data_IF_875583369464
#
_entry.id   IF_875583369464
#
_cell.length_a   1.000
_cell.length_b   1.000
_cell.length_c   1.000
_cell.angle_alpha   90.00
_cell.angle_beta   90.00
_cell.angle_gamma   90.00
#
_symmetry.space_group_name_H-M   'P 1'
#
loop_
_entity.id
_entity.type
_entity.pdbx_description
1 polymer ?
#
# COMPACT_ATOMS: atom_id res chain seq x y z
N UNK A 1 15.39 -20.27 -10.54
CA UNK A 1 16.36 -19.57 -9.63
C UNK A 1 17.81 -20.14 -8.80
N UNK A 2 16.78 -21.36 -7.88
CA UNK A 2 17.90 -22.03 -7.35
C UNK A 2 18.95 -23.10 -7.42
N UNK A 3 18.38 -23.79 -8.54
CA UNK A 3 19.59 -24.57 -9.41
C UNK A 3 20.81 -23.96 -9.73
N UNK A 4 20.53 -22.96 -10.43
CA UNK A 4 21.81 -21.64 -10.85
C UNK A 4 21.97 -20.97 -9.98
N UNK A 5 21.64 -20.77 -9.05
CA UNK A 5 22.84 -19.93 -7.59
C UNK A 5 23.44 -21.41 -7.14
N UNK A 6 23.42 -22.31 -6.76
CA UNK A 6 24.00 -23.81 -6.49
C UNK A 6 25.17 -23.60 -7.76
N UNK A 7 25.18 -23.14 -8.93
CA UNK A 7 26.35 -23.40 -9.71
C UNK A 7 27.15 -22.34 -9.97
N UNK A 8 26.41 -21.14 -9.08
CA UNK A 8 27.09 -19.49 -9.46
C UNK A 8 27.99 -19.56 -8.11
N UNK A 9 27.32 -19.91 -7.14
CA UNK A 9 28.11 -19.36 -5.79
C UNK A 9 28.85 -20.79 -5.61
N UNK A 10 30.28 -20.92 -5.41
CA UNK A 10 30.89 -21.51 -5.11
C UNK A 10 31.93 -21.10 -3.97
N UNK A 11 32.22 -19.94 -3.82
CA UNK A 11 33.25 -19.27 -2.68
C UNK A 11 32.29 -17.95 -1.97
N UNK A 12 32.59 -18.30 -0.96
CA UNK A 12 32.40 -16.49 0.05
C UNK A 12 32.30 -15.57 -0.64
N UNK A 13 32.99 -15.45 -1.72
CA UNK A 13 33.72 -14.09 -2.95
C UNK A 13 32.39 -13.80 -3.78
N UNK A 14 31.79 -15.34 -3.72
CA UNK A 14 30.44 -15.00 -5.17
C UNK A 14 28.73 -14.45 -4.07
N UNK A 15 29.69 -13.95 -2.57
CA UNK A 15 28.05 -13.95 -1.71
C UNK A 15 28.43 -11.85 -1.27
N UNK A 16 27.34 -11.43 -0.88
CA UNK A 16 26.23 -11.82 -1.25
C UNK A 16 25.89 -12.05 -2.36
N UNK A 17 24.70 -12.81 -3.22
CA UNK A 17 24.29 -12.76 -4.47
C UNK A 17 23.13 -12.30 -4.32
N UNK A 18 22.82 -11.42 -4.78
CA UNK A 18 21.19 -10.67 -4.81
C UNK A 18 20.70 -10.24 -6.17
N UNK A 19 19.51 -10.46 -6.39
CA UNK A 19 18.90 -10.47 -7.68
C UNK A 19 17.41 -10.13 -7.18
N UNK A 20 16.78 -9.57 -8.60
CA UNK A 20 15.60 -8.69 -8.43
C UNK A 20 14.94 -9.17 -10.33
N UNK A 21 13.54 -9.84 -10.10
CA UNK A 21 13.39 -9.76 -11.84
C UNK A 21 11.67 -9.29 -11.49
N UNK A 22 11.15 -8.20 -12.57
CA UNK A 22 9.67 -8.26 -12.94
C UNK A 22 9.17 -8.78 -14.06
N UNK A 23 8.52 -9.31 -13.62
CA UNK A 23 7.64 -10.52 -14.47
C UNK A 23 6.24 -10.60 -14.18
N UNK A 24 5.61 -11.54 -14.97
CA UNK A 24 3.98 -11.80 -14.86
C UNK A 24 4.29 -12.73 -14.01
N UNK A 25 3.27 -13.51 -13.33
CA UNK A 25 3.02 -15.06 -12.94
C UNK A 25 1.67 -15.05 -12.48
N UNK A 26 1.20 -16.38 -12.84
CA UNK A 26 0.24 -17.23 -13.31
C UNK A 26 -0.11 -17.49 -12.48
N UNK A 27 -0.85 -17.87 -11.53
CA UNK A 27 -1.96 -18.93 -10.18
C UNK A 27 -3.21 -19.01 -10.93
N UNK A 28 -3.68 -20.33 -10.74
CA UNK A 28 -4.86 -20.77 -11.06
C UNK A 28 -5.87 -20.23 -9.70
N UNK A 29 -6.51 -19.25 -8.98
CA UNK A 29 -6.98 -18.81 -7.80
C UNK A 29 -8.47 -19.41 -8.50
N UNK A 30 -8.68 -20.58 -7.07
CA UNK A 30 -9.92 -20.89 -6.77
C UNK A 30 -10.60 -19.87 -6.53
N UNK A 31 -10.48 -18.80 -5.38
CA UNK A 31 -11.12 -17.99 -4.35
C UNK A 31 -11.45 -17.12 -5.80
N UNK A 32 -12.44 -16.09 -5.56
CA UNK A 32 -13.33 -15.33 -6.45
C UNK A 32 -12.01 -14.11 -6.89
N UNK A 33 -11.82 -13.80 -7.90
CA UNK A 33 -11.09 -12.75 -8.77
C UNK A 33 -11.51 -11.75 -8.56
N UNK A 34 -10.59 -10.67 -7.83
CA UNK A 34 -10.90 -9.32 -7.97
C UNK A 34 -9.92 -8.09 -8.61
N UNK A 35 -10.17 -7.65 -9.12
CA UNK A 35 -9.27 -6.42 -10.13
C UNK A 35 -8.03 -6.37 -9.23
N UNK A 36 -6.73 -6.11 -9.65
CA UNK A 36 -5.73 -5.68 -8.88
C UNK A 36 -5.27 -6.60 -7.28
N UNK A 37 -6.58 -6.66 -6.42
CA UNK A 37 -6.34 -7.65 -5.66
C UNK A 37 -6.08 -9.45 -5.35
N UNK A 38 -6.40 -9.49 -6.52
CA UNK A 38 -6.02 -11.16 -6.61
C UNK A 38 -7.25 -11.22 -7.90
N UNK A 39 -5.93 -11.71 -9.09
CA UNK A 39 -6.12 -12.09 -10.51
C UNK A 39 -4.76 -13.16 -10.37
N UNK A 40 -5.63 -14.03 -11.85
CA UNK A 40 -4.79 -15.18 -12.06
C UNK A 40 -3.84 -15.01 -12.55
N UNK A 41 -3.56 -14.02 -13.37
CA UNK A 41 -2.22 -13.40 -13.47
C UNK A 41 -2.04 -11.76 -13.18
N UNK A 42 -0.91 -11.58 -12.54
CA UNK A 42 -0.44 -10.38 -12.27
C UNK A 42 0.51 -10.27 -12.06
N UNK A 43 1.26 -8.88 -12.33
CA UNK A 43 2.52 -8.26 -12.60
C UNK A 43 3.09 -8.06 -11.03
N UNK A 44 4.32 -8.52 -11.07
CA UNK A 44 5.27 -8.31 -9.23
C UNK A 44 6.82 -8.66 -9.85
N UNK A 45 7.01 -7.80 -9.00
CA UNK A 45 8.63 -8.69 -8.58
C UNK A 45 8.90 -9.25 -7.49
N UNK A 46 10.28 -9.73 -8.05
CA UNK A 46 10.56 -10.98 -6.57
C UNK A 46 11.88 -10.67 -6.76
N UNK A 47 12.26 -10.92 -5.56
CA UNK A 47 14.13 -10.66 -5.45
C UNK A 47 14.29 -12.09 -5.04
N UNK A 48 15.54 -12.59 -4.82
CA UNK A 48 16.22 -14.03 -4.06
C UNK A 48 17.19 -13.66 -4.02
N UNK A 49 17.68 -13.76 -2.78
CA UNK A 49 19.19 -13.54 -2.20
C UNK A 49 19.94 -14.66 -1.54
N UNK A 50 21.08 -14.86 -1.30
CA UNK A 50 22.20 -15.54 -0.81
C UNK A 50 23.05 -14.65 0.21
N UNK A 51 23.37 -15.29 1.13
CA UNK A 51 24.25 -14.83 1.93
C UNK A 51 25.01 -15.53 2.77
N UNK A 52 26.92 -15.28 3.14
CA UNK A 52 27.43 -16.05 4.34
C UNK A 52 26.81 -15.73 5.29
N UNK A 53 26.43 -14.84 5.83
CA UNK A 53 26.15 -14.75 7.33
C UNK A 53 24.43 -14.67 8.08
N UNK A 54 23.98 -15.52 8.48
CA UNK A 54 22.67 -15.19 8.42
C UNK A 54 21.70 -13.74 9.34
N UNK A 55 23.15 -12.75 10.17
CA UNK A 55 22.95 -11.53 10.29
C UNK A 55 22.41 -10.90 9.51
N UNK A 56 23.14 -11.00 8.14
CA UNK A 56 23.41 -9.55 6.92
C UNK A 56 21.77 -10.70 6.39
N UNK A 57 21.44 -11.08 6.00
CA UNK A 57 20.39 -11.92 5.48
C UNK A 57 18.90 -11.39 6.61
N UNK A 58 18.85 -11.18 7.53
CA UNK A 58 18.22 -10.91 8.78
C UNK A 58 18.15 -9.37 8.20
N UNK A 59 19.05 -8.75 8.07
CA UNK A 59 19.24 -7.21 8.01
C UNK A 59 18.32 -6.69 6.76
N UNK A 60 18.47 -7.48 6.08
CA UNK A 60 18.17 -7.15 4.58
C UNK A 60 16.50 -7.85 4.49
N UNK A 61 16.34 -8.31 5.32
CA UNK A 61 14.64 -8.75 5.20
C UNK A 61 13.67 -7.37 5.61
N UNK A 62 14.28 -6.72 6.94
CA UNK A 62 13.99 -5.69 7.19
C UNK A 62 14.08 -4.27 6.15
N UNK A 63 15.40 -3.94 5.72
CA UNK A 63 15.56 -3.07 4.78
C UNK A 63 14.47 -3.06 3.43
N UNK A 64 14.21 -4.37 2.88
CA UNK A 64 13.46 -4.62 2.34
C UNK A 64 11.80 -3.95 2.60
N UNK A 65 11.60 -4.77 3.79
CA UNK A 65 9.93 -4.38 4.36
C UNK A 65 10.11 -2.46 4.44
N UNK A 66 10.90 -2.09 4.75
CA UNK A 66 11.22 -0.62 4.84
C UNK A 66 10.87 0.09 3.08
N UNK A 67 11.33 -0.33 2.42
CA UNK A 67 11.61 -0.26 1.37
C UNK A 67 9.75 -0.56 0.68
N UNK A 68 9.28 -1.45 0.92
CA UNK A 68 7.50 -1.87 0.60
C UNK A 68 6.93 -0.61 1.40
N UNK A 69 6.99 -0.30 3.17
CA UNK A 69 6.35 0.57 3.53
C UNK A 69 6.80 1.39 2.93
N UNK A 70 7.75 2.29 2.36
CA UNK A 70 8.24 3.52 1.73
C UNK A 70 7.12 3.73 0.34
N UNK A 71 7.20 2.83 -0.45
CA UNK A 71 6.77 2.58 -1.41
C UNK A 71 4.69 2.95 -1.19
N UNK A 72 4.27 2.09 -0.53
CA UNK A 72 2.74 2.55 0.34
C UNK A 72 2.61 4.27 0.36
N UNK A 73 3.44 4.33 1.89
CA UNK A 73 3.57 5.75 2.34
C UNK A 73 4.10 6.80 1.67
N UNK A 74 5.00 6.81 1.17
CA UNK A 74 5.65 7.80 0.43
C UNK A 74 5.07 7.88 -1.30
N UNK A 75 4.79 6.84 -1.44
CA UNK A 75 4.37 6.93 -3.10
C UNK A 75 2.78 7.07 -3.31
N UNK A 76 2.11 5.93 -3.01
CA UNK A 76 1.02 5.74 -2.59
C UNK A 76 -0.19 6.32 -1.59
N UNK A 77 0.56 7.02 -0.33
CA UNK A 77 -0.23 8.10 0.19
C UNK A 77 -1.15 6.83 1.45
N UNK A 78 -0.54 5.37 1.48
CA UNK A 78 -1.26 4.34 1.83
C UNK A 78 -0.58 3.98 3.16
N UNK A 79 -0.95 4.60 4.79
CA UNK A 79 -0.50 3.79 5.79
C UNK A 79 -0.64 1.66 5.84
N UNK A 80 0.48 1.44 6.50
CA UNK A 80 0.77 0.39 6.29
C UNK A 80 1.39 -0.06 7.83
N UNK A 81 1.01 -1.12 8.60
CA UNK A 81 1.34 -1.62 9.86
C UNK A 81 2.96 -2.99 9.35
N UNK A 82 4.01 -2.79 9.93
CA UNK A 82 4.74 -3.47 9.60
C UNK A 82 5.02 -4.39 10.94
N UNK A 83 5.20 -5.77 10.39
CA UNK A 83 5.24 -7.06 11.40
C UNK A 83 5.59 -8.30 10.73
N UNK A 84 5.42 -9.34 11.60
CA UNK A 84 5.80 -10.59 11.43
C UNK A 84 4.67 -11.90 11.40
N UNK A 85 4.63 -12.49 10.96
CA UNK A 85 3.52 -13.05 10.45
C UNK A 85 3.60 -14.66 11.51
N UNK A 86 2.68 -14.93 11.66
CA UNK A 86 2.44 -15.91 12.89
C UNK A 86 2.89 -17.23 11.77
N UNK A 87 2.87 -18.31 12.84
CA UNK A 87 3.49 -19.95 12.50
C UNK A 87 2.50 -20.20 11.41
N UNK A 88 1.27 -20.34 11.62
CA UNK A 88 0.38 -20.44 10.84
C UNK A 88 0.18 -20.14 9.44
N UNK A 89 0.70 -18.62 9.50
CA UNK A 89 0.40 -17.83 7.88
C UNK A 89 1.55 -17.38 7.41
N UNK A 90 2.49 -17.78 8.12
CA UNK A 90 3.78 -17.53 7.64
C UNK A 90 4.09 -18.55 6.00
N UNK A 91 5.20 -18.29 5.29
CA UNK A 91 5.84 -18.94 4.16
C UNK A 91 6.22 -20.28 4.53
N UNK A 92 5.52 -21.09 4.29
CA UNK A 92 5.99 -22.56 4.56
C UNK A 92 7.30 -23.17 4.37
N UNK A 93 8.04 -22.44 3.68
CA UNK A 93 9.58 -22.82 3.31
C UNK A 93 10.63 -21.51 3.82
N UNK A 94 10.17 -20.82 4.83
CA UNK A 94 10.15 -19.72 5.46
C UNK A 94 10.68 -19.81 6.98
N UNK A 95 12.01 -19.73 7.21
CA UNK A 95 12.20 -19.43 9.00
C UNK A 95 11.27 -18.86 9.70
N UNK A 96 10.79 -17.57 8.92
CA UNK A 96 10.35 -16.51 9.30
C UNK A 96 9.76 -15.51 8.12
N UNK A 97 8.47 -14.80 8.50
CA UNK A 97 7.88 -13.86 7.21
C UNK A 97 7.80 -12.53 7.75
N UNK A 98 8.28 -12.02 7.04
CA UNK A 98 7.56 -10.42 7.32
C UNK A 98 6.81 -9.63 6.44
N UNK A 99 5.29 -8.98 6.47
CA UNK A 99 4.38 -8.11 6.27
C UNK A 99 4.49 -6.75 6.71
N UNK A 100 3.83 -6.45 5.51
CA UNK A 100 3.07 -4.94 5.30
C UNK A 100 1.57 -4.94 5.14
N UNK A 101 1.02 -4.86 5.97
CA UNK A 101 -0.40 -4.87 6.71
C UNK A 101 -1.28 -3.32 6.00
N UNK A 102 -2.11 -3.73 5.05
CA UNK A 102 -3.06 -2.36 4.82
C UNK A 102 -4.40 -2.48 5.57
N UNK A 103 -5.52 -1.94 5.41
CA UNK A 103 -6.78 -1.67 5.87
C UNK A 103 -7.45 -1.06 4.96
N UNK A 104 -8.57 -1.47 4.58
CA UNK A 104 -10.12 -0.71 3.83
C UNK A 104 -11.06 -0.74 4.47
N UNK A 105 -11.20 0.16 4.84
CA UNK A 105 -12.08 0.91 5.73
C UNK A 105 -13.90 0.91 5.62
N UNK A 106 -13.98 0.85 4.01
CA UNK A 106 -14.97 0.48 3.45
C UNK A 106 -15.29 -0.79 3.28
N UNK A 107 -14.86 -1.73 3.65
CA UNK A 107 -15.02 -3.30 3.75
C UNK A 107 -14.95 -4.05 5.00
N UNK A 108 -14.20 -2.85 5.67
CA UNK A 108 -13.17 -4.03 7.13
C UNK A 108 -12.28 -4.45 7.46
N UNK A 109 -11.72 -4.99 6.05
CA UNK A 109 -10.87 -5.75 5.68
C UNK A 109 -9.38 -5.76 5.71
N UNK A 110 -8.23 -6.16 6.10
CA UNK A 110 -7.13 -6.29 6.31
C UNK A 110 -6.90 -6.75 4.72
N UNK A 111 -5.66 -6.50 4.35
CA UNK A 111 -4.88 -6.94 3.00
C UNK A 111 -3.58 -7.20 3.18
N UNK A 112 -2.45 -8.06 2.83
CA UNK A 112 -1.19 -8.07 2.70
C UNK A 112 -1.44 -7.35 1.42
N UNK A 113 0.08 -6.46 1.70
CA UNK A 113 0.25 -5.32 0.66
C UNK A 113 1.35 -5.77 -0.07
N UNK A 114 2.74 -6.18 0.92
CA UNK A 114 3.76 -6.91 0.43
C UNK A 114 4.55 -7.96 1.41
N UNK A 115 5.84 -9.15 1.10
CA UNK A 115 6.30 -9.60 1.98
C UNK A 115 7.70 -9.93 2.26
N UNK A 116 8.66 -10.21 2.79
CA UNK A 116 9.76 -10.01 3.01
C UNK A 116 9.84 -11.21 3.81
N UNK A 117 10.68 -12.25 3.64
CA UNK A 117 11.34 -13.98 4.11
C UNK A 117 12.52 -13.93 4.31
N UNK A 118 12.38 -14.52 5.26
CA UNK A 118 13.78 -15.09 5.79
C UNK A 118 13.80 -16.41 5.07
N UNK A 119 14.62 -17.12 4.47
CA UNK A 119 14.48 -18.31 4.41
C UNK A 119 15.37 -19.21 5.10
N UNK A 120 15.85 -18.82 5.89
CA UNK A 120 17.17 -19.50 6.77
C UNK A 120 17.91 -20.54 5.67
N UNK A 121 18.16 -21.63 6.18
CA UNK A 121 18.98 -22.16 4.86
C UNK A 121 18.13 -23.72 4.48
N UNK A 122 16.64 -23.56 4.41
CA UNK A 122 15.77 -24.57 4.18
C UNK A 122 15.61 -25.02 2.44
N UNK A 123 16.10 -23.74 1.54
CA UNK A 123 15.88 -23.90 0.26
C UNK A 123 17.53 -24.55 0.10
N UNK A 124 18.29 -23.43 0.68
CA UNK A 124 19.78 -23.95 0.05
C UNK A 124 20.41 -25.07 0.54
N UNK A 125 19.44 -26.47 1.44
CA UNK A 125 19.81 -27.23 1.67
C UNK A 125 19.00 -28.46 0.38
N UNK A 126 17.87 -28.06 -0.05
CA UNK A 126 17.39 -28.59 -0.70
C UNK A 126 17.65 -28.31 -2.26
N UNK A 127 18.30 -26.97 -2.16
CA UNK A 127 18.76 -27.11 -3.73
C UNK A 127 20.05 -27.16 -3.83
N UNK A 128 21.03 -27.82 -2.58
CA UNK A 128 22.41 -28.19 -2.30
C UNK A 128 23.57 -26.85 -3.20
N UNK A 129 22.97 -25.31 -2.26
CA UNK A 129 23.54 -24.28 -2.63
C UNK A 129 24.47 -23.66 -1.47
N UNK A 130 25.55 -24.19 -1.12
CA UNK A 130 27.00 -24.31 -0.71
C UNK A 130 28.01 -23.34 -1.41
N UNK A 131 28.91 -23.10 -0.19
CA UNK A 131 29.89 -22.14 -0.86
C UNK A 131 31.34 -22.98 0.24
N UNK A 132 32.49 -22.12 0.10
CA UNK A 132 33.74 -22.80 0.51
C UNK A 132 33.52 -21.49 1.95
N UNK A 133 33.21 -22.04 2.91
CA UNK A 133 33.93 -21.00 4.29
C UNK A 133 35.35 -20.82 4.43
N UNK A 134 35.64 -19.56 4.52
CA UNK A 134 36.66 -19.24 4.31
C UNK A 134 37.78 -19.59 5.74
N UNK A 135 37.17 -20.12 6.69
CA UNK A 135 37.96 -20.39 7.96
C UNK A 135 37.87 -21.73 8.30
N UNK A 136 36.76 -22.56 8.21
CA UNK A 136 37.06 -23.97 7.88
C UNK A 136 37.11 -24.63 6.94
N UNK A 137 36.90 -24.27 5.63
CA UNK A 137 37.26 -24.29 4.32
C UNK A 137 36.40 -25.59 3.95
N UNK A 138 35.54 -25.90 4.85
CA UNK A 138 34.50 -26.78 4.75
C UNK A 138 33.32 -26.00 3.49
N UNK A 139 32.18 -27.06 2.85
CA UNK A 139 31.31 -26.49 2.30
C UNK A 139 30.31 -25.81 3.53
N UNK A 140 29.89 -24.65 3.15
CA UNK A 140 28.77 -24.70 3.90
C UNK A 140 27.76 -23.84 3.09
N UNK A 141 25.58 -24.51 3.84
CA UNK A 141 24.72 -23.74 3.15
C UNK A 141 25.00 -22.06 3.44
N UNK A 142 24.32 -21.58 2.46
CA UNK A 142 24.21 -20.16 2.56
C UNK A 142 22.42 -19.59 3.35
N UNK A 143 22.53 -19.25 3.72
CA UNK A 143 21.15 -18.30 4.25
C UNK A 143 20.42 -17.63 3.11
N UNK A 144 19.03 -17.50 3.01
CA UNK A 144 18.31 -16.88 1.83
C UNK A 144 17.12 -16.19 2.48
N UNK A 145 16.97 -15.37 1.66
CA UNK A 145 15.93 -14.30 1.55
C UNK A 145 15.48 -14.34 -0.19
N UNK A 146 13.70 -14.13 0.45
CA UNK A 146 12.47 -13.85 -0.85
C UNK A 146 11.86 -12.82 -0.43
N UNK A 147 11.43 -12.00 -1.52
CA UNK A 147 10.36 -11.01 -1.22
C UNK A 147 9.86 -10.49 -2.21
N UNK A 148 8.31 -9.85 -2.30
CA UNK A 148 7.79 -9.68 -3.32
C UNK A 148 6.63 -8.81 -3.61
N UNK A 149 6.23 -8.00 -4.08
CA UNK A 149 5.11 -6.90 -4.12
C UNK A 149 4.89 -6.94 -5.51
N UNK A 150 3.18 -6.59 -6.01
CA UNK A 150 2.75 -6.88 -6.83
C UNK A 150 1.62 -5.52 -7.11
N UNK A 151 1.50 -5.94 -8.29
CA UNK A 151 -0.07 -4.77 -8.84
C UNK A 151 -1.12 -4.84 -7.79
N UNK A 152 -1.15 -5.77 -6.73
CA UNK A 152 -2.72 -5.33 -5.84
C UNK A 152 -2.51 -4.00 -4.90
N UNK A 153 -0.67 -3.73 -4.59
CA UNK A 153 -0.86 -1.99 -4.66
C UNK A 153 -1.84 -0.78 -4.69
N UNK A 154 -1.75 -1.12 -6.28
CA UNK A 154 -2.30 -0.27 -6.93
C UNK A 154 -4.68 -0.29 -6.46
N UNK A 155 -4.77 -1.74 -6.47
CA UNK A 155 -5.94 -1.83 -5.85
C UNK A 155 -6.13 -1.29 -4.61
N UNK A 156 -5.10 -1.47 -3.80
CA UNK A 156 -4.92 -1.01 -2.53
C UNK A 156 -5.15 0.31 -2.72
N UNK A 157 -4.59 1.22 -3.20
CA UNK A 157 -4.35 2.77 -3.27
C UNK A 157 -5.80 2.98 -3.75
N UNK A 158 -6.72 2.55 -4.85
CA UNK A 158 -7.72 2.64 -5.22
C UNK A 158 -8.85 2.09 -4.31
N UNK A 159 -8.96 1.48 -3.74
CA UNK A 159 -9.83 1.19 -2.44
C UNK A 159 -9.88 2.26 -1.39
N UNK A 160 -8.68 2.63 -0.86
CA UNK A 160 -8.24 3.72 0.23
C UNK A 160 -8.73 5.09 -0.40
N UNK A 161 -8.19 5.67 -1.38
CA UNK A 161 -8.05 7.19 -1.48
C UNK A 161 -10.06 6.96 -2.70
N UNK A 162 -10.32 6.01 -3.08
CA UNK A 162 -11.47 6.13 -4.10
C UNK A 162 -12.72 7.11 -3.51
N UNK A 163 -13.53 7.76 -3.77
CA UNK A 163 -14.70 8.61 -3.18
C UNK A 163 -16.00 8.25 -4.25
N UNK A 164 -16.97 8.78 -3.83
CA UNK A 164 -18.31 8.87 -4.27
C UNK A 164 -18.59 9.71 -5.98
N UNK A 165 -17.05 10.26 -6.33
CA UNK A 165 -16.35 11.24 -7.47
C UNK A 165 -16.25 10.11 -8.39
N UNK A 166 -15.26 9.00 -8.15
CA UNK A 166 -14.30 8.19 -8.71
C UNK A 166 -13.18 7.98 -8.06
N UNK A 167 -12.01 7.92 -9.20
CA UNK A 167 -10.53 8.03 -8.60
C UNK A 167 -10.01 9.34 -7.67
N UNK A 168 -9.47 9.53 -6.89
CA UNK A 168 -8.26 10.13 -6.49
C UNK A 168 -6.93 9.84 -6.06
N UNK A 169 -6.00 9.85 -6.81
CA UNK A 169 -4.70 10.06 -7.51
C UNK A 169 -3.13 10.39 -6.63
N UNK A 170 -2.79 10.16 -5.32
CA UNK A 170 -1.64 11.02 -4.93
C UNK A 170 -1.00 11.50 -5.99
N UNK A 171 -0.65 12.74 -6.07
CA UNK A 171 0.39 13.30 -6.95
C UNK A 171 1.31 12.33 -7.53
N UNK A 172 2.02 12.10 -6.57
CA UNK A 172 3.46 11.41 -6.80
C UNK A 172 3.51 10.21 -7.96
N UNK A 173 2.40 9.45 -8.38
CA UNK A 173 1.49 8.34 -9.02
C UNK A 173 0.74 9.07 -10.31
N UNK A 174 -0.17 9.46 -9.63
CA UNK A 174 -1.03 10.41 -10.69
C UNK A 174 -0.55 10.32 -11.97
N UNK A 175 -1.03 9.91 -13.14
CA UNK A 175 -0.37 10.10 -14.78
C UNK A 175 -0.61 10.83 -15.33
N UNK A 176 -1.55 12.08 -14.90
CA UNK A 176 -1.85 13.59 -14.71
C UNK A 176 -1.94 14.17 -13.62
N UNK A 177 -1.11 15.18 -13.27
CA UNK A 177 -1.29 15.42 -11.72
C UNK A 177 -1.73 17.24 -12.17
N UNK A 178 -2.23 17.71 -12.92
CA UNK A 178 -2.57 18.89 -13.21
C UNK A 178 -3.54 18.72 -14.98
N UNK A 179 -4.38 19.17 -14.45
CA UNK A 179 -5.54 19.24 -15.68
C UNK A 179 -5.69 20.85 -15.78
N UNK A 180 -5.18 21.68 -17.21
CA UNK A 180 -5.80 22.78 -17.40
C UNK A 180 -7.22 22.63 -17.74
N UNK A 181 -8.14 23.69 -17.78
CA UNK A 181 -9.62 23.26 -18.00
C UNK A 181 -9.56 25.01 -18.31
N UNK A 182 -9.93 25.86 -19.71
CA UNK A 182 -10.40 26.89 -20.17
C UNK A 182 -11.89 26.75 -19.53
N UNK A 183 -12.20 27.88 -18.74
CA UNK A 183 -13.71 27.57 -18.61
C UNK A 183 -14.19 29.18 -18.42
N UNK A 184 -15.78 29.10 -18.19
CA UNK A 184 -16.49 30.67 -18.85
C UNK A 184 -16.58 30.99 -20.06
N UNK A 185 -16.35 30.21 -21.26
CA UNK A 185 -16.79 30.42 -22.78
C UNK A 185 -18.65 30.53 -22.19
N UNK A 186 -19.08 30.98 -22.90
CA UNK A 186 -20.83 31.31 -22.94
C UNK A 186 -21.41 31.59 -24.65
N UNK A 187 -22.07 31.09 -25.02
CA UNK A 187 -22.47 31.89 -26.43
C UNK A 187 -22.43 32.95 -27.11
N UNK A 188 -22.48 33.75 -26.05
CA UNK A 188 -22.31 35.26 -26.09
C UNK A 188 -20.77 35.77 -26.26
N UNK A 189 -19.90 35.15 -25.57
CA UNK A 189 -18.45 35.24 -25.84
C UNK A 189 -18.12 35.60 -27.57
N UNK A 190 -17.60 36.46 -27.83
CA UNK A 190 -16.25 36.52 -29.62
C UNK A 190 -16.15 35.38 -29.45
N UNK A 191 -15.50 35.45 -30.63
CA UNK A 191 -14.27 34.72 -30.94
C UNK A 191 -13.35 35.10 -30.65
N UNK A 192 -12.69 36.08 -30.82
CA UNK A 192 -11.64 36.18 -30.24
C UNK A 192 -11.40 36.36 -28.50
N UNK A 193 -12.24 36.47 -27.64
CA UNK A 193 -12.12 36.16 -26.42
C UNK A 193 -12.19 34.65 -26.48
N UNK A 194 -12.44 33.73 -27.19
CA UNK A 194 -12.88 32.29 -27.03
C UNK A 194 -11.31 31.98 -27.12
N UNK A 195 -10.39 32.73 -28.39
CA UNK A 195 -9.11 32.27 -28.79
C UNK A 195 -8.08 33.06 -27.81
N UNK A 196 -8.21 34.06 -27.34
CA UNK A 196 -7.29 34.90 -26.25
C UNK A 196 -7.79 33.88 -24.86
N UNK A 197 -8.50 33.01 -24.49
CA UNK A 197 -8.54 32.34 -23.23
C UNK A 197 -8.03 31.15 -23.67
N UNK A 198 -7.81 30.21 -24.69
CA UNK A 198 -7.53 29.18 -25.11
C UNK A 198 -6.01 29.49 -25.14
N UNK A 199 -5.39 30.55 -25.76
CA UNK A 199 -4.18 30.68 -25.54
C UNK A 199 -3.47 30.70 -24.22
N UNK A 200 -4.51 31.28 -23.29
CA UNK A 200 -3.89 31.46 -22.01
C UNK A 200 -3.44 30.16 -21.85
N UNK A 201 -4.47 29.31 -21.54
CA UNK A 201 -4.88 27.93 -20.72
C UNK A 201 -3.33 27.10 -21.73
N UNK A 202 -3.38 26.98 -23.18
CA UNK A 202 -1.97 26.62 -23.38
C UNK A 202 -0.93 27.53 -23.33
N UNK A 203 -0.50 28.85 -22.98
CA UNK A 203 0.46 29.37 -22.44
C UNK A 203 0.91 28.87 -20.72
N UNK A 204 -0.26 29.18 -20.01
CA UNK A 204 0.40 27.97 -18.99
C UNK A 204 0.71 26.88 -18.84
N UNK A 205 -0.09 25.51 -19.95
CA UNK A 205 0.29 24.54 -19.42
C UNK A 205 1.48 24.32 -20.46
N UNK A 206 2.21 25.06 -21.20
CA UNK A 206 3.80 24.90 -21.50
C UNK A 206 4.48 25.69 -20.56
N UNK A 207 4.44 26.81 -19.74
CA UNK A 207 4.97 27.05 -18.78
C UNK A 207 5.31 26.00 -17.34
N UNK A 208 4.28 25.19 -17.25
CA UNK A 208 4.30 24.04 -16.41
C UNK A 208 4.74 22.86 -16.59
N UNK A 209 4.76 22.75 -17.94
CA UNK A 209 5.37 22.22 -18.90
C UNK A 209 7.07 21.88 -19.03
N UNK A 210 7.58 22.81 -18.77
CA UNK A 210 8.82 23.23 -19.19
C UNK A 210 9.15 23.83 -17.84
N UNK A 211 8.58 23.68 -16.65
CA UNK A 211 9.36 23.90 -15.56
C UNK A 211 10.06 22.46 -15.37
N UNK A 212 10.91 23.05 -14.23
CA UNK A 212 12.35 22.40 -14.27
C UNK A 212 12.03 20.79 -13.35
N UNK A 213 10.57 21.37 -12.38
CA UNK A 213 9.92 20.64 -11.73
C UNK A 213 8.83 19.50 -12.49
N UNK A 214 9.26 19.29 -14.02
CA UNK A 214 8.73 18.26 -14.87
C UNK A 214 7.11 18.02 -14.49
N UNK A 215 6.36 18.80 -14.38
CA UNK A 215 5.20 18.30 -14.44
C UNK A 215 3.82 17.89 -15.34
N UNK A 216 3.68 16.76 -15.00
CA UNK A 216 2.66 15.32 -15.87
C UNK A 216 1.18 16.45 -16.08
N UNK A 217 1.03 17.67 -16.90
CA UNK A 217 -0.11 18.81 -17.19
C UNK A 217 -0.56 18.23 -18.10
N UNK A 218 -1.69 18.12 -18.35
CA UNK A 218 -2.86 18.70 -19.86
C UNK A 218 -4.07 19.41 -19.75
N UNK A 219 -4.23 20.33 -20.74
CA UNK A 219 -5.11 21.03 -21.10
C UNK A 219 -6.29 20.40 -21.37
N UNK A 220 -7.58 20.45 -21.24
CA UNK A 220 -8.80 19.98 -21.86
C UNK A 220 -9.20 21.08 -22.99
N UNK A 221 -8.96 21.59 -23.61
CA UNK A 221 -9.14 22.39 -24.92
C UNK A 221 -10.74 22.05 -25.44
N UNK A 222 -10.85 20.72 -25.28
CA UNK A 222 -11.74 19.86 -26.65
C UNK A 222 -13.54 21.11 -26.22
N UNK A 223 -13.76 22.06 -27.51
CA UNK A 223 -15.18 22.89 -27.49
C UNK A 223 -15.88 22.36 -27.85
N UNK A 224 -16.39 21.16 -28.13
CA UNK A 224 -18.10 20.35 -27.69
C UNK A 224 -18.51 20.08 -26.57
N UNK A 225 -17.21 20.31 -25.48
CA UNK A 225 -17.86 19.74 -24.33
C UNK A 225 -18.14 20.48 -23.07
N UNK A 226 -19.16 20.73 -22.10
CA UNK A 226 -19.08 22.05 -21.40
C UNK A 226 -18.19 22.38 -19.76
N UNK A 227 -17.41 23.06 -19.51
CA UNK A 227 -16.87 23.20 -18.50
C UNK A 227 -17.14 21.89 -17.30
N UNK A 228 -18.27 22.00 -16.72
CA UNK A 228 -18.79 20.85 -15.85
C UNK A 228 -19.02 19.63 -16.40
N UNK A 229 -18.84 19.17 -18.00
CA UNK A 229 -18.04 17.84 -17.73
C UNK A 229 -16.92 17.52 -18.07
N UNK A 230 -15.99 18.40 -18.35
CA UNK A 230 -14.38 18.34 -18.74
C UNK A 230 -14.50 17.91 -16.50
N UNK A 231 -14.74 18.92 -15.36
CA UNK A 231 -14.75 18.84 -14.41
C UNK A 231 -14.83 17.52 -13.77
N UNK A 232 -16.02 16.58 -14.19
CA UNK A 232 -16.17 15.65 -13.43
C UNK A 232 -15.86 14.45 -14.48
N UNK A 233 -15.23 14.52 -15.55
CA UNK A 233 -14.10 13.37 -16.42
C UNK A 233 -12.88 13.40 -15.52
N UNK A 234 -12.64 14.54 -15.13
CA UNK A 234 -11.16 14.80 -14.58
C UNK A 234 -11.03 14.12 -13.07
N UNK A 235 -12.27 14.61 -12.34
CA UNK A 235 -12.35 14.27 -11.09
C UNK A 235 -12.98 12.61 -10.92
N UNK A 236 -13.58 12.02 -11.79
CA UNK A 236 -13.73 10.50 -12.02
C UNK A 236 -12.35 10.45 -12.43
N UNK A 237 -11.53 10.70 -13.34
CA UNK A 237 -10.07 10.13 -13.05
C UNK A 237 -8.99 10.52 -12.06
N UNK A 238 -9.06 10.88 -11.04
CA UNK A 238 -8.53 11.37 -9.99
C UNK A 238 -7.19 12.06 -10.29
N UNK A 239 -7.46 13.41 -11.13
CA UNK A 239 -6.28 14.30 -11.47
C UNK A 239 -6.38 14.81 -10.10
N UNK A 240 -5.26 15.09 -9.20
CA UNK A 240 -4.92 15.61 -8.23
C UNK A 240 -5.36 17.36 -8.39
N UNK A 241 -4.98 18.07 -9.31
CA UNK A 241 -5.15 19.22 -9.69
C UNK A 241 -6.08 19.47 -10.78
N UNK A 242 -7.05 20.29 -10.45
CA UNK A 242 -7.92 21.15 -11.99
C UNK A 242 -7.19 22.35 -11.58
N UNK A 243 -6.80 23.23 -12.59
CA UNK A 243 -6.54 24.13 -12.90
C UNK A 243 -7.03 25.13 -13.93
N UNK A 244 -8.43 25.82 -13.18
CA UNK A 244 -9.57 26.71 -13.78
C UNK A 244 -8.81 27.91 -14.29
N UNK A 245 -8.80 28.23 -15.76
CA UNK A 245 -8.55 29.69 -16.85
C UNK A 245 -10.18 30.43 -17.04
N UNK A 246 -10.40 31.40 -16.79
CA UNK A 246 -11.40 32.18 -17.01
C UNK A 246 -11.37 33.57 -17.13
N UNK A 247 -12.35 34.08 -17.97
CA UNK A 247 -11.77 35.77 -18.46
C UNK A 247 -11.51 36.63 -16.99
N UNK A 248 -12.33 36.13 -15.94
CA UNK A 248 -11.51 36.90 -14.13
C UNK A 248 -10.46 36.31 -14.43
N UNK A 249 -10.11 35.49 -14.25
CA UNK A 249 -8.86 34.78 -13.96
C UNK A 249 -7.66 35.21 -14.85
N UNK A 250 -8.20 36.01 -15.94
CA UNK A 250 -7.20 36.39 -17.13
C UNK A 250 -6.94 37.68 -16.66
N UNK A 251 -7.79 38.49 -15.97
CA UNK A 251 -8.09 40.33 -16.35
C UNK A 251 -6.94 39.70 -14.67
N UNK A 252 -7.17 39.18 -13.64
CA UNK A 252 -6.86 39.53 -12.51
C UNK A 252 -5.73 39.03 -12.27
N UNK A 253 -4.18 38.28 -13.34
CA UNK A 253 -3.65 37.30 -13.78
C UNK A 253 -3.30 36.46 -12.31
N UNK A 254 -4.41 35.38 -11.96
CA UNK A 254 -4.39 34.54 -11.32
C UNK A 254 -5.15 33.16 -11.80
N UNK A 255 -5.16 32.57 -11.00
CA UNK A 255 -5.67 31.16 -11.55
C UNK A 255 -6.09 30.37 -10.23
N UNK A 256 -7.29 29.45 -10.61
CA UNK A 256 -8.12 29.07 -9.69
C UNK A 256 -7.86 27.49 -9.87
N UNK A 257 -7.20 27.06 -8.56
CA UNK A 257 -7.10 25.57 -8.47
C UNK A 257 -8.06 24.91 -7.63
N UNK A 258 -8.48 23.75 -8.13
CA UNK A 258 -9.30 22.53 -7.37
C UNK A 258 -8.92 21.86 -6.83
N UNK A 259 -8.49 21.30 -5.46
CA UNK A 259 -7.49 20.10 -5.00
C UNK A 259 -8.47 18.25 -5.22
N UNK A 260 -8.47 17.60 -5.68
CA UNK A 260 -8.92 16.32 -5.89
C UNK A 260 -9.39 15.97 -4.23
N UNK A 261 -8.61 16.21 -3.66
CA UNK A 261 -8.77 14.94 -2.22
C UNK A 261 -9.58 15.25 -1.38
N UNK A 262 -9.72 16.65 -1.26
CA UNK A 262 -10.76 17.94 -0.80
C UNK A 262 -11.81 18.69 -1.30
N UNK A 263 -11.57 18.77 -2.25
CA UNK A 263 -12.38 20.04 -3.31
C UNK A 263 -12.36 21.33 -2.91
N UNK A 264 -11.24 21.55 -2.10
CA UNK A 264 -10.34 22.60 -1.81
C UNK A 264 -10.29 23.65 -2.85
N UNK A 265 -10.51 25.04 -3.16
CA UNK A 265 -10.30 26.22 -3.72
C UNK A 265 -9.06 26.81 -3.82
N UNK A 266 -8.76 27.07 -4.24
CA UNK A 266 -7.22 28.05 -3.69
C UNK A 266 -7.28 29.13 -5.03
N UNK A 267 -6.76 30.12 -4.69
CA UNK A 267 -6.19 30.77 -5.78
C UNK A 267 -5.02 31.17 -5.94
N UNK A 268 -3.94 31.32 -7.09
CA UNK A 268 -2.94 31.44 -7.17
C UNK A 268 -2.39 32.95 -8.10
N UNK A 269 -1.46 34.06 -7.92
CA UNK A 269 -1.05 34.28 -8.62
C UNK A 269 -0.46 33.97 -9.78
N UNK A 270 -0.44 33.80 -11.24
CA UNK A 270 0.35 33.49 -12.38
C UNK A 270 1.30 33.31 -12.15
N UNK A 271 2.28 34.12 -11.47
CA UNK A 271 3.83 34.38 -11.61
C UNK A 271 4.16 33.50 -10.59
N UNK A 272 2.79 33.31 -9.40
CA UNK A 272 3.99 32.68 -8.23
C UNK A 272 3.42 31.27 -8.49
N UNK A 273 2.77 30.82 -9.37
CA UNK A 273 2.38 29.29 -9.66
C UNK A 273 3.09 27.86 -10.06
N UNK A 274 4.29 28.62 -10.24
CA UNK A 274 5.37 27.28 -10.43
C UNK A 274 6.06 27.30 -9.13
N UNK A 275 6.27 28.57 -8.37
CA UNK A 275 7.27 28.51 -7.58
C UNK A 275 6.17 27.70 -6.01
N UNK A 276 4.75 27.45 -5.94
CA UNK A 276 3.69 27.16 -5.50
C UNK A 276 3.28 25.95 -5.28
N UNK A 277 3.40 25.33 -6.62
CA UNK A 277 2.81 23.87 -7.13
C UNK A 277 3.50 22.70 -6.23
N UNK A 278 5.04 22.99 -5.67
CA UNK A 278 5.17 21.76 -5.58
C UNK A 278 5.35 21.67 -4.10
N UNK A 279 5.57 22.59 -2.98
CA UNK A 279 4.65 22.50 -2.12
C UNK A 279 3.29 22.13 -1.77
N UNK A 280 2.52 22.54 -3.01
CA UNK A 280 0.98 22.02 -2.79
C UNK A 280 0.62 20.64 -3.12
N UNK A 281 1.92 19.69 -4.23
CA UNK A 281 1.75 18.58 -4.58
C UNK A 281 2.17 18.15 -3.47
N UNK A 282 3.01 18.37 -2.41
CA UNK A 282 3.73 17.74 -1.06
C UNK A 282 2.78 17.87 -0.61
N UNK A 283 1.61 18.78 0.05
CA UNK A 283 0.44 18.87 1.08
C UNK A 283 -0.56 17.97 0.42
N UNK A 284 -0.71 17.93 -0.76
CA UNK A 284 -1.78 17.09 -1.00
C UNK A 284 -1.63 15.55 -0.68
N UNK A 285 -0.36 14.94 -0.74
CA UNK A 285 -0.03 13.84 -0.55
C UNK A 285 0.29 13.44 0.72
N UNK A 286 0.69 14.96 1.70
CA UNK A 286 0.84 14.58 3.40
C UNK A 286 -0.80 14.40 3.56
N UNK A 287 -1.61 15.27 3.09
CA UNK A 287 -3.02 14.99 3.86
C UNK A 287 -3.97 13.86 3.43
N UNK A 288 -3.56 13.64 2.74
CA UNK A 288 -4.06 12.16 1.92
C UNK A 288 -3.69 10.73 3.07
N UNK A 289 -1.96 10.97 2.99
CA UNK A 289 -1.75 9.80 3.93
C UNK A 289 -2.07 10.65 5.00
N UNK A 290 -2.39 11.26 5.98
CA UNK A 290 -2.66 11.83 7.19
C UNK A 290 -3.91 11.23 7.27
N UNK A 291 -4.92 11.50 6.70
CA UNK A 291 -6.32 11.53 6.39
C UNK A 291 -6.45 9.60 6.57
N UNK A 292 -6.17 8.85 5.82
CA UNK A 292 -5.59 7.49 5.44
C UNK A 292 -4.81 7.01 7.33
N UNK A 293 -3.93 7.62 7.50
CA UNK A 293 -3.85 7.51 8.43
C UNK A 293 -4.45 7.28 10.11
N UNK A 294 -4.93 8.24 10.17
CA UNK A 294 -6.25 8.69 11.24
C UNK A 294 -7.15 7.87 10.80
N UNK A 295 -7.93 7.61 9.72
CA UNK A 295 -9.13 6.23 9.50
C UNK A 295 -8.45 4.71 10.06
N UNK A 296 -7.20 4.67 9.69
CA UNK A 296 -6.68 3.35 9.55
C UNK A 296 -6.41 3.32 11.41
N UNK A 297 -6.30 4.22 12.07
CA UNK A 297 -5.97 4.15 13.31
C UNK A 297 -7.57 4.28 14.41
N UNK A 298 -8.49 4.71 13.98
CA UNK A 298 -9.63 4.13 14.33
C UNK A 298 -10.37 2.81 14.12
N UNK A 299 -9.92 2.24 13.31
CA UNK A 299 -10.76 1.08 13.35
C UNK A 299 -9.54 -0.11 13.62
N UNK A 300 -8.50 -0.05 14.61
CA UNK A 300 -7.97 -0.82 15.65
C UNK A 300 -8.29 -0.63 16.48
N UNK A 301 -8.69 -1.68 16.78
CA UNK A 301 -9.72 -1.82 18.71
C UNK A 301 -8.57 -2.67 19.37
N UNK A 302 -8.96 -3.05 20.63
CA UNK A 302 -8.39 -3.98 21.47
C UNK A 302 -9.30 -4.92 21.89
N UNK A 303 -8.85 -6.58 21.93
CA UNK A 303 -9.75 -7.42 22.16
C UNK A 303 -8.71 -8.06 23.25
N UNK A 304 -9.70 -8.32 24.68
CA UNK A 304 -9.32 -9.19 25.53
C UNK A 304 -9.95 -10.75 25.62
N UNK A 305 -10.86 -11.13 24.54
CA UNK A 305 -11.75 -11.79 24.61
C UNK A 305 -12.19 -12.47 22.89
N UNK A 306 -12.93 -13.41 22.62
CA UNK A 306 -13.49 -13.69 21.41
C UNK A 306 -15.01 -12.89 20.99
N UNK A 307 -15.84 -12.44 21.88
CA UNK A 307 -17.00 -11.28 21.94
C UNK A 307 -16.25 -10.08 21.37
N UNK A 308 -15.18 -9.83 22.32
CA UNK A 308 -14.92 -8.43 21.69
C UNK A 308 -14.09 -8.34 20.54
N UNK A 309 -13.56 -9.49 20.38
CA UNK A 309 -12.82 -9.38 18.78
C UNK A 309 -14.27 -9.63 17.78
N UNK A 310 -14.90 -10.57 18.02
CA UNK A 310 -16.18 -10.29 17.08
C UNK A 310 -16.80 -8.91 16.93
N UNK A 311 -16.89 -8.27 17.83
CA UNK A 311 -17.68 -6.75 18.04
C UNK A 311 -16.73 -6.16 17.10
N UNK A 312 -15.18 -6.31 17.32
CA UNK A 312 -14.78 -5.38 16.58
C UNK A 312 -14.68 -6.16 15.09
N UNK A 313 -14.76 -6.94 14.34
CA UNK A 313 -14.66 -7.39 13.31
C UNK A 313 -16.70 -6.85 12.18
N UNK A 314 -17.32 -6.74 13.58
CA UNK A 314 -18.91 -6.05 12.79
C UNK A 314 -18.42 -4.93 13.06
N UNK A 315 -18.17 -4.13 13.76
CA UNK A 315 -17.74 -2.73 13.72
C UNK A 315 -16.87 -2.44 12.56
N UNK A 316 -16.62 -3.47 11.71
CA UNK A 316 -15.71 -3.54 10.36
C UNK A 316 -14.17 -2.74 11.13
N UNK A 317 -13.88 -3.41 12.16
CA UNK A 317 -12.33 -3.13 12.61
C UNK A 317 -11.30 -4.33 12.80
N UNK A 318 -10.04 -3.97 12.92
CA UNK A 318 -9.38 -4.66 13.29
C UNK A 318 -9.20 -5.15 14.65
N UNK A 319 -8.83 -5.92 15.53
CA UNK A 319 -8.44 -6.25 16.59
C UNK A 319 -7.31 -6.71 17.02
N UNK A 320 -6.41 -5.80 18.04
CA UNK A 320 -5.34 -6.55 18.55
C UNK A 320 -5.65 -7.08 19.62
N UNK A 321 -4.53 -7.95 20.02
CA UNK A 321 -5.20 -9.05 21.10
C UNK A 321 -3.70 -9.87 21.80
N UNK A 322 -3.67 -10.01 23.01
CA UNK A 322 -2.14 -10.80 23.10
C UNK A 322 -2.97 -12.41 22.98
N UNK A 323 -2.17 -12.96 22.21
CA UNK A 323 -2.11 -14.35 21.45
C UNK A 323 -1.00 -15.33 21.89
N UNK A 324 -1.25 -16.33 22.18
CA UNK A 324 -0.31 -17.23 22.31
C UNK A 324 0.77 -17.82 21.30
N UNK A 325 0.20 -17.69 20.01
CA UNK A 325 1.36 -17.94 18.60
C UNK A 325 1.06 -19.09 18.15
N UNK A 326 0.16 -20.20 18.69
CA UNK A 326 -0.12 -21.20 18.53
C UNK A 326 -0.99 -21.46 17.10
N UNK A 327 -0.40 -22.42 16.43
CA UNK A 327 -1.54 -22.59 14.99
C UNK A 327 -2.92 -23.14 15.31
N UNK A 328 -2.79 -24.57 16.57
CA UNK A 328 -4.51 -24.92 16.76
C UNK A 328 -5.31 -23.75 17.64
N UNK A 329 -4.62 -22.91 18.31
CA UNK A 329 -5.59 -21.86 18.88
C UNK A 329 -5.99 -20.96 17.33
N UNK A 330 -5.44 -20.53 16.80
CA UNK A 330 -5.09 -19.60 15.59
C UNK A 330 -6.42 -20.48 14.43
N UNK A 331 -6.33 -21.67 14.36
CA UNK A 331 -7.89 -22.37 14.13
C UNK A 331 -9.05 -22.19 14.79
N UNK A 332 -8.70 -22.53 16.05
CA UNK A 332 -9.90 -22.03 16.50
C UNK A 332 -10.47 -20.76 16.74
N UNK A 333 -9.95 -19.60 16.74
CA UNK A 333 -10.17 -18.33 16.56
C UNK A 333 -11.03 -18.13 15.42
N UNK A 334 -10.28 -18.33 13.97
CA UNK A 334 -11.16 -18.42 12.97
C UNK A 334 -11.80 -18.94 12.79
N UNK A 335 -12.68 -19.96 13.53
CA UNK A 335 -13.65 -20.85 13.46
C UNK A 335 -14.75 -20.48 13.97
N UNK A 336 -14.22 -20.22 15.48
CA UNK A 336 -15.79 -19.59 16.14
C UNK A 336 -15.98 -17.90 15.83
N UNK A 337 -14.91 -17.54 15.09
CA UNK A 337 -15.31 -15.97 14.38
C UNK A 337 -15.84 -15.97 13.13
N UNK A 338 -16.07 -17.17 12.84
CA UNK A 338 -16.64 -17.28 11.40
C UNK A 338 -17.90 -16.77 11.77
N UNK A 339 -18.48 -16.01 10.85
CA UNK A 339 -20.35 -15.83 10.73
C UNK A 339 -21.00 -16.68 9.49
N UNK A 340 -22.21 -17.30 9.72
CA UNK A 340 -22.98 -18.63 8.97
C UNK A 340 -23.40 -17.65 7.49
N UNK A 341 -23.40 -16.31 7.86
CA UNK A 341 -23.67 -15.22 6.70
C UNK A 341 -22.85 -14.58 6.20
N UNK A 342 -23.23 -14.55 4.70
CA UNK A 342 -22.01 -13.43 3.96
C UNK A 342 -22.65 -11.93 3.77
N UNK A 343 -22.09 -11.30 4.55
CA UNK A 343 -22.75 -9.93 4.55
C UNK A 343 -22.13 -9.41 2.98
N UNK A 344 -21.94 -9.55 2.30
CA UNK A 344 -21.91 -9.00 0.70
C UNK A 344 -21.54 -10.36 -0.54
N UNK A 345 -22.34 -10.02 -1.56
CA UNK A 345 -22.21 -10.66 -2.50
C UNK A 345 -20.65 -10.94 -2.52
N UNK A 346 -20.26 -12.01 -3.09
CA UNK A 346 -18.70 -12.59 -3.60
C UNK A 346 -17.80 -12.62 -2.44
N UNK A 347 -18.12 -11.70 -1.54
CA UNK A 347 -16.68 -11.98 -0.10
C UNK A 347 -16.60 -13.12 0.68
N UNK A 348 -15.75 -13.67 0.62
CA UNK A 348 -15.33 -15.20 1.43
C UNK A 348 -16.05 -14.72 3.28
N UNK A 349 -17.04 -15.70 3.01
CA UNK A 349 -17.74 -15.47 4.59
C UNK A 349 -15.97 -16.04 5.26
N UNK A 350 -15.07 -15.30 5.89
CA UNK A 350 -14.02 -15.92 6.83
C UNK A 350 -13.95 -15.43 7.91
N UNK A 351 -13.71 -16.34 9.42
CA UNK A 351 -13.22 -15.57 10.46
C UNK A 351 -12.43 -14.81 10.18
N UNK A 352 -11.80 -14.28 11.31
CA UNK A 352 -10.76 -13.65 11.56
C UNK A 352 -9.32 -14.81 11.56
N UNK A 353 -8.53 -14.06 11.04
CA UNK A 353 -6.57 -14.50 10.72
C UNK A 353 -6.10 -13.62 11.95
N UNK A 354 -5.30 -14.23 11.64
CA UNK A 354 -3.83 -13.34 12.45
C UNK A 354 -3.50 -12.98 10.82
N UNK A 355 -3.13 -11.44 11.25
CA UNK A 355 -2.90 -10.13 10.17
C UNK A 355 -1.51 -10.27 10.28
N UNK A 356 -0.75 -9.77 11.47
CA UNK A 356 0.52 -9.86 11.74
C UNK A 356 0.89 -9.43 13.16
N UNK A 357 2.29 -9.96 14.24
CA UNK A 357 2.41 -9.53 14.99
C UNK A 357 3.47 -7.87 14.39
N UNK A 358 2.90 -7.42 15.11
CA UNK A 358 3.01 -5.30 15.02
C UNK A 358 4.68 -5.55 15.35
N UNK A 359 5.46 -4.74 14.96
CA UNK A 359 6.85 -4.47 14.99
C UNK A 359 6.82 -3.11 16.47
N UNK A 360 5.73 -2.09 15.84
CA UNK A 360 5.47 -1.37 16.48
C UNK A 360 4.05 -0.57 16.53
N UNK A 361 3.68 0.40 17.31
CA UNK A 361 2.36 0.40 17.12
C UNK A 361 2.38 1.91 17.25
N UNK A 362 2.96 2.37 16.63
CA UNK A 362 3.45 3.92 15.94
C UNK A 362 2.27 4.68 15.26
N UNK A 363 1.04 3.90 15.03
CA UNK A 363 -0.33 4.41 14.25
C UNK A 363 -1.26 4.72 15.57
N UNK A 364 -1.31 4.36 16.52
CA UNK A 364 -1.73 4.74 17.77
C UNK A 364 -1.28 4.25 18.61
N UNK A 365 -0.24 5.27 19.90
CA UNK A 365 0.32 5.26 21.11
C UNK A 365 -0.47 4.46 21.94
N UNK A 366 -1.68 4.92 22.26
CA UNK A 366 -3.03 4.15 22.81
C UNK A 366 -3.22 2.61 23.11
N UNK A 367 -2.37 2.22 22.42
CA UNK A 367 -2.34 0.16 22.14
C UNK A 367 -1.17 -0.09 22.81
N UNK A 368 -1.18 -1.53 23.28
CA UNK A 368 -0.30 -2.19 23.29
C UNK A 368 0.22 -2.38 22.70
N UNK A 369 1.62 -3.03 22.60
CA UNK A 369 2.75 -3.28 21.58
C UNK A 369 3.75 -4.58 22.30
N UNK A 370 4.21 -5.16 21.18
CA UNK A 370 5.34 -6.07 21.63
C UNK A 370 5.11 -6.90 22.58
N UNK A 371 5.55 -7.85 23.58
CA UNK A 371 5.24 -9.24 24.57
C UNK A 371 4.60 -8.37 25.60
N UNK A 372 3.54 -9.21 25.81
CA UNK A 372 2.20 -8.96 27.09
C UNK A 372 3.11 -8.90 28.44
N UNK A 373 2.57 -8.34 28.97
CA UNK A 373 3.17 -8.35 30.68
C UNK A 373 3.04 -9.93 31.00
N UNK A 374 4.21 -10.52 31.96
CA UNK A 374 4.32 -11.65 32.19
C UNK A 374 3.08 -12.41 33.24
N UNK A 375 2.92 -13.43 32.48
CA UNK A 375 1.31 -13.81 33.01
C UNK A 375 -0.16 -13.45 32.61
N UNK A 376 0.36 -12.60 31.49
CA UNK A 376 -1.22 -12.10 30.48
C UNK A 376 -1.55 -14.19 29.82
N UNK A 377 -2.48 -13.98 30.23
CA UNK A 377 -2.93 -15.45 29.22
C UNK A 377 -3.56 -14.97 27.58
N UNK A 378 -3.24 -16.27 26.53
CA UNK A 378 -4.36 -15.75 25.66
C UNK A 378 -5.54 -15.40 25.71
N UNK A 379 -6.10 -14.21 24.89
CA UNK A 379 -7.48 -13.89 24.53
C UNK A 379 -8.30 -14.75 24.17
N UNK A 380 -7.70 -15.99 23.86
CA UNK A 380 -8.84 -16.93 23.17
C UNK A 380 -9.66 -17.78 24.30
N UNK A 381 -9.52 -17.29 25.88
CA UNK A 381 -10.03 -17.92 26.56
C UNK A 381 -11.73 -18.29 26.61
N UNK A 382 -12.54 -19.67 27.16
CA UNK A 382 -11.60 -20.43 27.79
C UNK A 382 -11.18 -21.70 26.65
N UNK A 383 -10.92 -21.45 25.23
CA UNK A 383 -10.01 -22.40 24.71
C UNK A 383 -8.92 -23.07 24.76
N UNK A 384 -8.47 -21.52 25.09
CA UNK A 384 -6.83 -21.34 25.23
C UNK A 384 -6.62 -21.35 26.69
N UNK A 385 -5.52 -21.48 27.85
CA UNK A 385 -5.43 -21.97 28.55
C UNK A 385 -3.90 -21.21 28.47
N UNK A 386 -2.71 -21.10 27.66
CA UNK A 386 -1.71 -20.72 27.58
C UNK A 386 -1.31 -18.75 27.56
N UNK A 387 -0.24 -18.89 27.88
CA UNK A 387 0.44 -17.64 28.28
C UNK A 387 0.35 -17.10 26.64
N UNK A 388 0.17 -15.70 26.95
CA UNK A 388 0.59 -15.03 25.20
C UNK A 388 1.70 -14.77 24.79
N UNK A 389 2.31 -14.58 23.94
CA UNK A 389 3.60 -14.80 23.61
C UNK A 389 3.73 -13.01 22.97
N UNK A 390 3.12 -12.62 21.98
CA UNK A 390 2.87 -11.34 21.96
C UNK A 390 1.49 -10.80 21.49
N UNK A 391 1.40 -9.49 21.31
CA UNK A 391 0.00 -8.68 20.78
C UNK A 391 0.46 -9.03 19.49
N UNK A 392 -1.15 -9.80 18.73
CA UNK A 392 -1.28 -9.86 17.24
C UNK A 392 -2.28 -9.21 16.80
N UNK A 393 -2.10 -8.83 15.66
CA UNK A 393 -3.45 -7.78 15.05
C UNK A 393 -4.16 -9.40 14.43
N UNK A 394 -5.44 -9.18 14.67
CA UNK A 394 -6.57 -9.79 13.96
C UNK A 394 -7.48 -9.34 12.95
N UNK A 395 -7.90 -9.63 12.38
CA UNK A 395 -8.97 -9.05 11.36
C UNK A 395 -9.84 -10.18 10.55
N UNK A 396 -10.54 -9.71 9.56
CA UNK A 396 -11.44 -10.18 8.08
C UNK A 396 -9.96 -9.69 7.06
N UNK A 397 -10.04 -10.69 6.18
CA UNK A 397 -8.59 -10.41 4.97
C UNK A 397 -9.19 -10.56 4.28
N UNK A 398 -8.74 -10.12 2.86
CA UNK A 398 -8.92 -10.80 1.41
C UNK A 398 -8.31 -11.72 1.06
#
# INVERSE_FOLDING_TARGET
MYPAFAKWIQSHRDLPLRLNQWSNVVRWEFKHPQPFLRTREFLWQEGHTAYAEKADAEAEVLEILDLYAEVYQGLLAVPVIKGRKTEKEKFAGADYTTTVEAYIAGTGRAIQGATSHHLGQNFSRMFDVTYDHPVTGMPAHVYQNSWGFTTRSLGVLFMVHGDNKGLVLPPRVAPIQIVVVPCGITNKSSIEERESLISAAHQVTSLLKQDAANYRVRCDDRTHLSPGWKFNHWEMKGVPVRLEIGPQEMAERSTCLVLRHNSAKLRIPMDQLCDRLPSLLDTIHADMLCKATTEFAEHIRTASNLNELCAALDAKSLALAPFCGDSDCEEVIRNESARNVALELGAPSMGAKSLCIPFACDFNSALPCGVPPTGTKCFNQPHCTRQALAYTLFGRSY
#
